data_IF_252514689086
#
_entry.id   IF_252514689086
#
_cell.length_a   1.000
_cell.length_b   1.000
_cell.length_c   1.000
_cell.angle_alpha   90.00
_cell.angle_beta   90.00
_cell.angle_gamma   90.00
#
_symmetry.space_group_name_H-M   'P 1'
#
loop_
_entity.id
_entity.type
_entity.pdbx_description
1 polymer ?
#
# COMPACT_ATOMS: atom_id res chain seq x y z
N UNK A 1 29.54 2.22 32.21
CA UNK A 1 29.08 3.44 33.02
C UNK A 1 28.11 4.25 32.58
N UNK A 2 27.19 4.12 32.50
CA UNK A 2 26.23 4.74 32.26
C UNK A 2 24.88 4.19 32.20
N UNK A 3 23.55 4.46 33.05
CA UNK A 3 23.14 3.57 33.67
C UNK A 3 21.47 3.74 32.48
N UNK A 4 20.63 2.18 32.39
CA UNK A 4 19.26 2.32 31.75
C UNK A 4 17.67 2.88 32.97
N UNK A 5 17.27 3.22 32.17
CA UNK A 5 16.31 3.96 33.31
C UNK A 5 15.46 3.13 33.85
N UNK A 6 14.75 2.78 35.28
CA UNK A 6 14.08 2.15 35.92
C UNK A 6 12.61 2.36 35.65
N UNK A 7 12.13 1.05 36.11
CA UNK A 7 10.71 0.59 35.99
C UNK A 7 9.55 0.84 35.98
N UNK A 8 9.50 1.68 36.87
CA UNK A 8 8.88 2.62 37.83
C UNK A 8 8.11 3.99 37.26
N UNK A 9 8.58 5.00 36.36
CA UNK A 9 8.00 5.75 35.78
C UNK A 9 7.39 5.96 34.76
N UNK A 10 6.66 4.58 34.53
CA UNK A 10 5.58 4.17 33.26
C UNK A 10 4.21 3.84 34.13
N UNK A 11 3.75 4.10 35.18
CA UNK A 11 2.86 3.93 36.16
C UNK A 11 2.10 4.91 36.53
N UNK A 12 2.25 6.12 36.12
CA UNK A 12 1.60 7.96 36.30
C UNK A 12 0.90 8.43 35.39
N UNK A 13 0.82 8.02 34.32
CA UNK A 13 -0.33 8.56 33.50
C UNK A 13 -1.65 8.38 32.89
N UNK A 14 -1.77 6.88 33.68
CA UNK A 14 -2.90 6.51 33.34
C UNK A 14 -4.28 6.35 34.53
N UNK A 15 -4.39 6.58 35.41
CA UNK A 15 -5.23 6.38 36.76
C UNK A 15 -5.93 7.55 37.59
N UNK A 16 -6.12 9.00 36.96
CA UNK A 16 -6.63 9.42 37.49
C UNK A 16 -7.51 10.62 36.53
N UNK A 17 -8.62 10.23 36.19
CA UNK A 17 -9.97 10.89 35.25
C UNK A 17 -11.09 10.15 36.14
N UNK A 18 -11.71 10.33 37.29
CA UNK A 18 -12.81 10.45 37.50
C UNK A 18 -13.46 12.02 36.92
N UNK A 19 -14.53 11.37 36.90
CA UNK A 19 -15.47 12.82 36.44
C UNK A 19 -15.89 13.44 37.32
N UNK A 20 -15.37 15.01 37.13
CA UNK A 20 -15.96 16.01 38.12
C UNK A 20 -17.25 16.01 37.60
N UNK A 21 -18.46 16.20 38.68
CA UNK A 21 -19.88 16.55 38.29
C UNK A 21 -19.27 18.44 38.38
N UNK A 22 -19.91 18.67 36.58
CA UNK A 22 -19.94 20.39 36.79
C UNK A 22 -21.21 20.92 37.51
N UNK A 23 -21.09 22.12 38.42
CA UNK A 23 -22.50 22.46 38.57
C UNK A 23 -23.85 22.75 37.31
N UNK A 24 -24.66 22.60 37.86
CA UNK A 24 -25.70 23.31 37.05
C UNK A 24 -25.84 25.20 36.54
N UNK A 25 -25.73 24.84 35.13
CA UNK A 25 -25.98 26.13 35.35
C UNK A 25 -27.21 26.11 33.93
N UNK A 26 -28.60 26.54 34.01
CA UNK A 26 -29.08 26.63 32.95
C UNK A 26 -29.40 27.24 31.81
N UNK A 27 -29.09 26.54 31.44
CA UNK A 27 -28.78 27.04 29.72
C UNK A 27 -30.14 27.60 29.36
N UNK A 28 -30.99 27.15 29.54
CA UNK A 28 -32.44 28.13 28.99
C UNK A 28 -33.03 28.95 28.60
N UNK A 29 -32.00 30.35 29.84
CA UNK A 29 -32.12 31.44 29.35
C UNK A 29 -31.63 32.02 28.09
N UNK A 30 -30.87 31.98 27.18
CA UNK A 30 -29.62 32.39 26.20
C UNK A 30 -30.20 32.19 24.91
N UNK A 31 -31.33 31.04 24.42
CA UNK A 31 -31.71 30.82 23.38
C UNK A 31 -33.00 31.30 22.89
N UNK A 32 -34.10 31.97 23.76
CA UNK A 32 -35.40 32.90 23.41
C UNK A 32 -35.05 33.88 23.23
N UNK A 33 -33.96 34.69 22.75
CA UNK A 33 -34.01 36.00 22.54
C UNK A 33 -33.92 36.30 20.87
N UNK A 34 -33.28 35.44 20.30
CA UNK A 34 -32.94 34.89 19.06
C UNK A 34 -33.79 34.87 17.88
N UNK A 35 -34.87 33.75 18.21
CA UNK A 35 -35.84 33.33 17.07
C UNK A 35 -37.23 33.70 16.66
N UNK A 36 -37.31 34.83 17.76
CA UNK A 36 -39.05 35.43 17.48
C UNK A 36 -39.24 36.62 16.68
N UNK A 37 -37.89 36.91 15.54
CA UNK A 37 -38.24 37.31 14.13
C UNK A 37 -38.42 36.62 13.38
N UNK A 38 -39.27 36.62 12.29
CA UNK A 38 -39.52 36.28 10.79
C UNK A 38 -39.74 35.24 10.96
N UNK A 39 -41.33 34.86 10.15
CA UNK A 39 -41.86 33.84 10.02
C UNK A 39 -43.40 34.71 9.51
N UNK A 40 -43.45 34.50 7.97
CA UNK A 40 -45.03 34.26 7.83
C UNK A 40 -45.89 33.28 7.58
N UNK A 41 -46.84 32.58 7.70
CA UNK A 41 -47.75 31.50 8.24
C UNK A 41 -47.96 30.65 6.46
N UNK A 42 -47.81 29.33 6.57
CA UNK A 42 -48.19 28.66 5.10
C UNK A 42 -49.52 28.68 4.87
N UNK A 43 -49.64 28.75 3.58
CA UNK A 43 -51.20 28.68 3.02
C UNK A 43 -51.34 27.30 2.20
N UNK A 44 -52.09 26.37 2.03
CA UNK A 44 -52.48 25.00 2.08
C UNK A 44 -53.34 25.21 0.61
N UNK A 45 -52.66 24.42 -0.70
CA UNK A 45 -53.26 24.38 -1.50
C UNK A 45 -52.76 22.90 -2.27
N UNK A 46 -53.88 22.13 -3.02
CA UNK A 46 -53.99 21.08 -3.33
C UNK A 46 -53.07 20.68 -4.92
N UNK A 47 -52.83 19.63 -5.24
CA UNK A 47 -51.93 18.90 -6.75
C UNK A 47 -52.90 18.69 -8.02
N UNK A 48 -52.23 18.88 -9.08
CA UNK A 48 -52.71 18.09 -10.50
C UNK A 48 -52.30 19.31 -11.07
N UNK A 49 -52.02 19.00 -12.76
CA UNK A 49 -50.83 17.66 -13.12
C UNK A 49 -50.67 18.28 -14.85
N UNK A 50 -49.10 17.41 -15.10
CA UNK A 50 -49.22 17.24 -16.51
C UNK A 50 -48.80 18.35 -17.45
N UNK A 51 -47.22 18.58 -18.15
CA UNK A 51 -47.20 18.10 -19.38
C UNK A 51 -45.78 18.39 -20.24
N UNK A 52 -45.17 17.94 -21.09
CA UNK A 52 -44.11 17.52 -21.66
C UNK A 52 -43.23 18.78 -23.26
N UNK A 53 -42.04 18.80 -22.95
CA UNK A 53 -41.16 18.85 -24.00
C UNK A 53 -41.63 20.47 -24.72
N UNK A 54 -40.40 20.55 -25.92
CA UNK A 54 -39.39 21.45 -25.90
C UNK A 54 -39.23 22.39 -26.62
N UNK A 55 -38.04 23.58 -27.07
CA UNK A 55 -37.81 24.48 -28.02
C UNK A 55 -37.42 25.57 -27.08
N UNK A 56 -36.04 26.59 -27.33
CA UNK A 56 -35.44 26.96 -28.26
C UNK A 56 -34.32 27.69 -28.28
N UNK A 57 -33.30 26.71 -28.71
CA UNK A 57 -32.38 27.73 -29.85
C UNK A 57 -31.43 29.01 -29.04
N UNK A 58 -30.23 28.98 -28.95
CA UNK A 58 -29.22 29.82 -29.69
C UNK A 58 -29.37 31.54 -29.74
N UNK A 59 -28.39 32.20 -29.53
CA UNK A 59 -27.35 32.70 -30.42
C UNK A 59 -26.76 33.86 -29.21
N UNK A 60 -25.06 33.52 -29.35
CA UNK A 60 -24.09 34.47 -30.12
C UNK A 60 -23.94 35.64 -29.83
N UNK A 61 -22.54 36.22 -30.15
CA UNK A 61 -21.73 37.40 -30.24
C UNK A 61 -21.35 37.94 -28.82
N UNK A 62 -19.90 38.80 -28.98
CA UNK A 62 -18.77 38.16 -29.77
C UNK A 62 -18.05 39.75 -29.31
N UNK A 63 -16.96 39.47 -29.31
CA UNK A 63 -15.56 40.61 -29.14
C UNK A 63 -14.89 41.20 -28.17
N UNK A 64 -13.98 41.87 -27.92
CA UNK A 64 -12.59 41.80 -28.19
C UNK A 64 -11.94 42.76 -27.84
N UNK A 65 -10.89 42.85 -27.26
CA UNK A 65 -9.96 43.60 -26.95
C UNK A 65 -8.43 43.97 -26.52
N UNK A 66 -7.47 43.72 -27.36
CA UNK A 66 -6.10 44.04 -27.50
C UNK A 66 -5.04 45.03 -26.61
N UNK A 67 -4.71 44.71 -26.00
CA UNK A 67 -3.18 46.43 -26.41
C UNK A 67 -2.08 45.85 -25.51
N UNK A 68 -0.85 46.18 -26.23
CA UNK A 68 -0.03 45.57 -25.83
C UNK A 68 1.41 47.07 -25.40
N UNK A 69 1.64 46.77 -24.64
CA UNK A 69 3.08 48.03 -24.58
C UNK A 69 4.32 47.46 -24.11
N UNK A 70 5.50 48.06 -24.74
CA UNK A 70 6.59 47.72 -25.02
C UNK A 70 7.83 48.07 -23.57
N UNK A 71 8.93 47.28 -23.61
CA UNK A 71 10.22 47.62 -22.97
C UNK A 71 10.53 48.17 -21.34
N UNK A 72 12.06 48.36 -21.18
CA UNK A 72 13.18 47.42 -21.73
C UNK A 72 13.68 46.92 -20.89
N UNK A 73 14.69 46.15 -21.19
CA UNK A 73 15.78 45.67 -20.58
C UNK A 73 17.15 46.42 -20.38
N UNK A 74 17.57 46.49 -19.44
CA UNK A 74 18.82 47.10 -18.88
C UNK A 74 20.02 46.22 -18.75
N UNK A 75 21.16 47.04 -19.10
CA UNK A 75 22.79 46.34 -18.80
C UNK A 75 22.84 46.34 -17.54
N UNK A 76 23.69 45.20 -17.28
CA UNK A 76 24.71 45.24 -15.84
C UNK A 76 25.17 43.35 -16.08
N UNK A 77 25.95 43.68 -17.15
CA UNK A 77 27.24 42.35 -16.95
C UNK A 77 28.29 42.87 -18.21
N UNK A 78 29.27 43.41 -17.80
CA UNK A 78 30.38 43.99 -18.72
C UNK A 78 31.12 44.87 -17.62
N UNK A 79 32.54 44.09 -16.74
CA UNK A 79 33.38 44.74 -15.87
C UNK A 79 34.03 43.38 -15.15
N UNK A 80 35.29 43.09 -15.53
CA UNK A 80 36.39 42.19 -14.54
C UNK A 80 36.47 41.09 -14.60
N UNK A 81 36.61 40.54 -15.57
CA UNK A 81 37.55 39.74 -16.25
C UNK A 81 38.84 40.61 -15.75
N UNK A 82 39.49 40.34 -14.41
CA UNK A 82 40.96 40.00 -14.29
C UNK A 82 40.57 39.73 -12.80
N UNK A 83 41.23 38.38 -12.18
CA UNK A 83 42.11 37.99 -11.35
C UNK A 83 41.36 36.31 -10.91
N UNK A 84 42.26 35.42 -11.06
CA UNK A 84 43.69 35.03 -10.93
C UNK A 84 44.16 33.45 -11.88
N UNK A 85 44.93 33.41 -12.81
CA UNK A 85 45.25 32.15 -13.45
C UNK A 85 46.99 32.69 -12.50
N UNK A 86 46.89 32.41 -11.59
CA UNK A 86 48.29 31.40 -11.08
C UNK A 86 47.99 30.49 -10.31
N UNK A 87 48.50 29.06 -10.64
CA UNK A 87 48.55 27.79 -10.46
C UNK A 87 48.89 26.43 -11.00
N UNK A 88 48.72 26.86 -12.46
CA UNK A 88 48.58 25.60 -13.10
C UNK A 88 50.11 25.39 -13.96
N UNK A 89 51.26 25.71 -13.91
CA UNK A 89 52.30 26.15 -14.41
C UNK A 89 53.53 25.56 -13.22
N UNK A 90 53.24 25.04 -12.05
CA UNK A 90 54.01 24.16 -11.09
C UNK A 90 54.11 22.58 -11.50
N UNK A 91 53.25 22.38 -11.63
CA UNK A 91 52.89 20.94 -11.05
C UNK A 91 52.92 19.46 -12.47
N UNK A 92 53.83 20.53 -14.05
CA UNK A 92 54.34 19.71 -14.71
C UNK A 92 55.95 19.44 -14.97
N UNK A 93 56.61 19.75 -13.66
CA UNK A 93 58.11 19.77 -13.77
C UNK A 93 58.36 19.13 -12.70
N UNK A 94 57.54 17.99 -12.31
CA UNK A 94 58.13 17.07 -11.27
C UNK A 94 57.73 15.83 -11.63
N UNK A 95 57.22 15.41 -13.09
CA UNK A 95 56.91 14.07 -13.53
C UNK A 95 58.19 13.37 -14.52
N UNK A 96 59.11 14.05 -14.93
CA UNK A 96 60.51 14.22 -15.77
C UNK A 96 61.55 13.74 -15.26
N UNK A 97 62.14 13.06 -14.12
CA UNK A 97 62.87 12.20 -13.49
C UNK A 97 62.69 11.09 -12.49
N UNK A 98 62.46 9.84 -13.24
CA UNK A 98 63.01 8.47 -13.06
C UNK A 98 62.61 7.23 -13.44
N UNK A 99 63.73 7.01 -14.43
CA UNK A 99 63.84 6.56 -15.32
C UNK A 99 64.92 4.99 -14.63
N UNK A 100 64.56 3.83 -14.28
CA UNK A 100 65.44 2.52 -13.85
C UNK A 100 65.71 2.06 -12.40
N UNK A 101 64.16 1.68 -11.92
CA UNK A 101 64.56 0.67 -11.25
C UNK A 101 63.28 -0.90 -11.97
N UNK A 102 63.34 -1.85 -12.88
CA UNK A 102 63.43 -2.71 -13.21
C UNK A 102 62.84 -3.77 -11.70
N UNK A 103 61.71 -3.68 -11.64
CA UNK A 103 61.42 -4.64 -10.38
C UNK A 103 59.91 -5.41 -11.53
N UNK A 104 60.44 -6.46 -12.18
CA UNK A 104 59.53 -8.07 -12.54
C UNK A 104 58.61 -8.20 -11.78
N UNK A 105 57.58 -8.16 -11.75
CA UNK A 105 56.02 -8.23 -11.54
C UNK A 105 55.06 -9.14 -12.88
N UNK A 106 55.22 -10.29 -12.52
CA UNK A 106 54.06 -11.38 -13.45
C UNK A 106 53.08 -10.65 -13.76
N UNK A 107 52.54 -10.03 -15.32
CA UNK A 107 51.62 -9.79 -15.22
C UNK A 107 50.03 -11.13 -14.87
N UNK A 108 49.26 -10.53 -13.51
CA UNK A 108 48.47 -11.27 -13.54
C UNK A 108 47.51 -11.11 -14.75
N UNK A 109 46.59 -12.50 -14.78
CA UNK A 109 45.43 -12.57 -15.74
C UNK A 109 44.62 -11.61 -15.35
N UNK A 110 44.12 -10.77 -16.24
CA UNK A 110 42.55 -9.74 -16.08
C UNK A 110 41.29 -10.55 -16.13
N UNK A 111 41.55 -10.27 -14.23
CA UNK A 111 39.89 -11.07 -13.43
C UNK A 111 39.35 -10.07 -13.90
N UNK A 112 38.19 -10.69 -14.69
CA UNK A 112 36.72 -10.15 -14.53
C UNK A 112 36.58 -9.83 -13.19
N UNK A 113 35.93 -8.51 -12.94
CA UNK A 113 35.45 -7.74 -12.09
C UNK A 113 34.07 -8.34 -11.79
N UNK A 114 33.79 -9.32 -11.21
CA UNK A 114 32.65 -9.80 -10.54
C UNK A 114 31.94 -8.98 -9.78
N UNK A 115 31.07 -7.94 -9.56
CA UNK A 115 30.99 -7.22 -8.67
C UNK A 115 30.58 -8.22 -7.50
N UNK A 116 31.02 -7.70 -6.48
CA UNK A 116 30.74 -8.96 -5.63
C UNK A 116 29.81 -8.20 -4.55
N UNK A 117 28.56 -8.42 -4.48
CA UNK A 117 27.31 -7.83 -3.96
C UNK A 117 28.01 -8.09 -2.62
N UNK A 118 28.03 -7.05 -1.69
CA UNK A 118 27.98 -6.32 -0.05
C UNK A 118 26.40 -6.44 -0.12
N UNK A 119 26.31 -6.94 0.33
CA UNK A 119 24.46 -6.94 0.80
C UNK A 119 24.60 -6.55 2.51
N UNK A 120 24.56 -5.94 3.06
CA UNK A 120 24.55 -5.72 4.70
C UNK A 120 22.79 -6.08 4.37
N UNK A 121 22.26 -7.07 4.70
CA UNK A 121 21.58 -7.86 5.34
C UNK A 121 21.84 -9.28 5.49
N UNK A 122 22.82 -9.53 6.80
CA UNK A 122 23.18 -11.07 6.87
C UNK A 122 22.32 -11.47 8.23
N UNK A 123 21.91 -12.40 7.89
CA UNK A 123 22.42 -13.72 8.77
C UNK A 123 21.58 -14.29 7.83
N UNK A 124 22.73 -15.25 6.63
CA UNK A 124 22.82 -16.37 5.95
C UNK A 124 22.35 -16.64 5.06
N UNK A 125 21.90 -17.79 4.04
CA UNK A 125 21.66 -18.30 3.59
C UNK A 125 20.49 -19.09 4.56
N UNK A 126 19.35 -18.92 4.80
CA UNK A 126 18.88 -19.64 5.69
C UNK A 126 18.91 -21.50 5.67
N UNK A 127 19.66 -22.26 6.97
CA UNK A 127 20.56 -23.08 6.56
C UNK A 127 20.19 -24.30 5.92
N UNK A 128 18.50 -24.10 5.16
CA UNK A 128 17.76 -25.03 4.97
C UNK A 128 16.99 -25.33 5.89
N UNK A 129 16.69 -24.44 7.16
CA UNK A 129 16.30 -25.33 8.18
C UNK A 129 14.24 -24.74 7.98
N UNK A 130 13.67 -25.79 7.82
CA UNK A 130 12.11 -25.42 7.69
C UNK A 130 12.11 -24.27 8.96
N UNK A 131 11.20 -23.42 8.24
CA UNK A 131 10.59 -22.35 9.20
C UNK A 131 9.01 -22.42 9.73
N UNK A 132 8.66 -22.08 10.77
CA UNK A 132 7.47 -22.07 11.32
C UNK A 132 6.58 -20.81 10.63
N UNK A 133 5.02 -20.81 10.05
CA UNK A 133 5.00 -19.69 9.73
C UNK A 133 3.24 -20.35 10.56
N UNK A 134 2.72 -19.11 10.86
CA UNK A 134 1.14 -18.84 11.74
C UNK A 134 0.23 -19.28 9.93
N UNK A 135 -0.43 -20.05 9.88
CA UNK A 135 -1.56 -20.33 8.77
C UNK A 135 -2.91 -19.98 9.82
N UNK A 136 -3.78 -19.02 8.76
CA UNK A 136 -4.96 -18.68 9.51
C UNK A 136 -5.55 -18.71 8.15
N UNK A 137 -6.55 -20.19 8.56
CA UNK A 137 -7.42 -20.59 6.91
C UNK A 137 -8.63 -19.18 6.98
N UNK A 138 -9.30 -18.93 8.07
CA UNK A 138 -10.05 -17.87 7.76
C UNK A 138 -11.48 -18.28 7.09
N UNK A 139 -12.28 -17.17 6.78
CA UNK A 139 -13.89 -17.48 6.42
C UNK A 139 -13.82 -17.48 4.37
N UNK A 140 -15.37 -17.91 4.80
CA UNK A 140 -15.59 -18.74 3.19
C UNK A 140 -15.01 -19.06 2.35
N UNK A 141 -14.05 -18.85 1.59
CA UNK A 141 -13.27 -19.06 0.29
C UNK A 141 -11.86 -19.49 1.30
N UNK A 142 -11.60 -18.99 2.04
CA UNK A 142 -10.60 -19.05 2.53
C UNK A 142 -10.06 -20.51 3.04
N UNK A 143 -10.32 -20.95 3.73
CA UNK A 143 -9.71 -22.75 4.04
C UNK A 143 -9.45 -23.15 2.60
N UNK A 144 -10.25 -23.29 1.63
CA UNK A 144 -10.11 -24.01 0.22
C UNK A 144 -8.83 -22.66 -0.76
N UNK A 145 -8.86 -21.96 -0.34
CA UNK A 145 -7.64 -21.30 -0.99
C UNK A 145 -5.62 -21.49 -0.24
N UNK A 146 -6.38 -21.26 1.15
CA UNK A 146 -5.18 -21.89 2.16
C UNK A 146 -4.73 -23.48 1.69
N UNK A 147 -5.46 -24.39 1.70
CA UNK A 147 -4.94 -25.51 1.37
C UNK A 147 -4.83 -25.64 0.12
N UNK A 148 -5.09 -24.80 -1.10
CA UNK A 148 -4.62 -25.09 -2.20
C UNK A 148 -2.44 -24.46 -2.15
N UNK A 149 -2.43 -23.66 -0.95
CA UNK A 149 -1.16 -23.39 -1.10
C UNK A 149 -0.56 -24.54 -0.14
N UNK A 150 -0.95 -25.26 0.83
CA UNK A 150 0.03 -25.82 1.61
C UNK A 150 -0.36 -27.43 0.95
N UNK A 151 -1.50 -27.61 -0.42
CA UNK A 151 -1.02 -28.72 -1.50
C UNK A 151 0.58 -28.49 -2.18
N UNK A 152 0.50 -26.73 -2.77
CA UNK A 152 1.68 -27.11 -3.49
C UNK A 152 2.97 -26.48 -2.70
N UNK A 153 2.67 -26.20 -1.33
CA UNK A 153 4.29 -25.91 -0.97
C UNK A 153 4.86 -27.35 -0.49
N UNK A 154 3.69 -28.32 -0.31
CA UNK A 154 4.38 -29.87 0.05
C UNK A 154 5.02 -30.34 -1.16
N UNK A 155 4.15 -30.30 -1.94
CA UNK A 155 4.42 -30.90 -3.30
C UNK A 155 6.15 -30.35 -4.20
N UNK A 156 6.44 -28.91 -3.97
CA UNK A 156 7.75 -28.35 -4.25
C UNK A 156 8.39 -28.86 -2.48
N UNK A 157 8.15 -29.48 -1.75
CA UNK A 157 8.92 -29.97 -0.60
C UNK A 157 9.54 -27.93 -0.27
N UNK A 158 9.04 -27.50 0.01
CA UNK A 158 9.17 -26.07 0.74
C UNK A 158 9.99 -25.99 2.17
N UNK A 159 10.51 -25.33 2.45
CA UNK A 159 10.91 -25.35 3.62
C UNK A 159 10.45 -24.85 4.28
N UNK A 160 9.29 -24.93 4.93
CA UNK A 160 8.08 -24.16 5.55
C UNK A 160 7.36 -25.03 6.13
N UNK A 161 7.01 -25.22 7.20
CA UNK A 161 5.55 -25.96 8.19
C UNK A 161 4.43 -24.79 8.66
N UNK A 162 3.49 -24.89 8.15
CA UNK A 162 1.86 -24.50 8.76
C UNK A 162 1.71 -24.69 10.27
N UNK A 163 1.77 -23.30 11.37
CA UNK A 163 1.44 -23.82 12.67
C UNK A 163 -0.20 -23.07 12.09
N UNK A 164 -1.30 -24.17 11.99
CA UNK A 164 -2.42 -23.78 11.85
C UNK A 164 -3.80 -23.14 13.16
N UNK A 165 -4.29 -22.28 12.70
CA UNK A 165 -5.05 -21.95 13.95
C UNK A 165 -6.38 -21.46 13.39
N UNK A 166 -7.50 -21.70 13.49
CA UNK A 166 -9.13 -21.66 13.53
C UNK A 166 -9.08 -19.76 13.78
N UNK A 167 -9.22 -18.95 13.00
CA UNK A 167 -9.87 -17.89 13.37
C UNK A 167 -11.13 -17.08 12.46
N UNK A 168 -12.25 -16.88 13.20
CA UNK A 168 -13.69 -17.25 12.62
C UNK A 168 -13.45 -15.44 12.83
N UNK A 169 -14.40 -14.52 11.40
CA UNK A 169 -14.70 -13.03 11.45
C UNK A 169 -15.47 -12.51 12.60
N UNK A 170 -16.54 -13.47 12.84
CA UNK A 170 -17.67 -13.36 13.83
C UNK A 170 -16.99 -13.88 15.19
N UNK A 171 -15.83 -13.97 15.69
CA UNK A 171 -15.29 -13.47 16.82
C UNK A 171 -14.76 -12.73 17.36
N UNK A 172 -15.04 -12.05 18.60
CA UNK A 172 -14.90 -10.68 19.24
C UNK A 172 -13.55 -10.39 19.57
N UNK A 173 -12.65 -11.19 19.45
CA UNK A 173 -11.00 -10.67 19.49
C UNK A 173 -10.87 -11.88 18.50
N UNK A 174 -9.28 -11.63 18.08
CA UNK A 174 -8.39 -12.60 17.83
C UNK A 174 -8.04 -13.45 18.99
N UNK A 175 -7.70 -14.68 19.09
CA UNK A 175 -7.37 -15.13 20.28
C UNK A 175 -5.75 -15.09 20.50
N UNK A 176 -5.86 -14.82 21.83
CA UNK A 176 -4.09 -14.36 22.49
C UNK A 176 -2.75 -15.64 22.05
N UNK A 177 -3.31 -16.87 22.13
CA UNK A 177 -2.32 -17.93 21.24
C UNK A 177 -1.52 -17.71 19.92
N UNK A 178 -2.90 -17.19 19.07
CA UNK A 178 -2.74 -16.85 17.29
C UNK A 178 -1.77 -15.73 17.46
N UNK A 179 -2.21 -14.67 18.06
CA UNK A 179 -0.99 -13.12 18.37
C UNK A 179 0.37 -13.29 18.53
N UNK A 180 0.57 -14.32 19.61
CA UNK A 180 1.77 -15.05 20.16
C UNK A 180 2.40 -15.67 19.39
N UNK A 181 1.96 -16.89 18.67
CA UNK A 181 2.10 -17.52 17.56
C UNK A 181 3.08 -16.64 16.40
N UNK A 182 1.76 -15.56 15.89
CA UNK A 182 2.51 -14.53 15.07
C UNK A 182 3.65 -13.86 15.45
N UNK A 183 3.77 -13.71 16.85
CA UNK A 183 5.18 -13.05 17.44
C UNK A 183 6.25 -13.63 17.88
N UNK A 184 6.17 -15.18 17.79
CA UNK A 184 7.11 -15.77 17.86
C UNK A 184 7.75 -16.30 16.41
N UNK A 185 6.66 -17.00 15.22
CA UNK A 185 7.10 -17.11 13.92
C UNK A 185 7.09 -16.01 13.25
N UNK A 186 7.27 -14.49 13.89
CA UNK A 186 7.12 -13.34 12.68
C UNK A 186 6.61 -13.35 11.55
N UNK A 187 6.07 -14.45 11.20
CA UNK A 187 5.39 -15.00 9.74
C UNK A 187 4.20 -14.96 9.76
N UNK A 188 2.79 -14.66 9.09
CA UNK A 188 1.77 -15.29 9.16
C UNK A 188 1.01 -15.14 7.85
N UNK A 189 0.55 -16.24 7.30
CA UNK A 189 -0.41 -16.19 5.91
C UNK A 189 -1.77 -16.34 6.44
N UNK A 190 -2.74 -15.60 5.52
CA UNK A 190 -3.83 -15.62 6.17
C UNK A 190 -4.78 -15.74 5.28
N UNK A 191 -6.23 -16.75 4.91
CA UNK A 191 -7.11 -16.13 4.43
C UNK A 191 -7.81 -14.87 4.58
N UNK A 192 -9.41 -14.72 3.94
CA UNK A 192 -10.17 -13.35 4.23
C UNK A 192 -10.65 -13.98 5.45
N UNK A 193 -10.48 -12.61 6.53
CA UNK A 193 -11.78 -13.00 7.38
C UNK A 193 -12.90 -12.19 7.38
N UNK A 194 -14.39 -12.19 7.42
CA UNK A 194 -15.47 -11.98 7.38
C UNK A 194 -15.47 -10.64 8.42
N UNK A 195 -15.83 -9.22 8.04
CA UNK A 195 -16.16 -8.48 9.51
C UNK A 195 -17.43 -7.96 9.31
N UNK A 196 -18.25 -8.34 10.02
CA UNK A 196 -19.79 -8.28 10.00
C UNK A 196 -19.95 -6.18 10.06
N UNK A 197 -21.22 -6.15 9.22
CA UNK A 197 -21.18 -4.80 8.41
C UNK A 197 -22.37 -4.31 9.32
N UNK A 198 -22.31 -3.16 10.57
CA UNK A 198 -23.26 -2.19 11.48
C UNK A 198 -22.92 -3.10 12.69
N UNK A 199 -22.84 -2.23 13.74
CA UNK A 199 -22.40 -2.57 15.15
C UNK A 199 -21.32 -2.91 15.76
N UNK A 200 -20.61 -1.51 15.80
CA UNK A 200 -19.75 -1.15 17.12
C UNK A 200 -18.55 -2.54 17.36
N UNK A 201 -18.70 -3.48 16.44
CA UNK A 201 -17.01 -4.67 17.04
C UNK A 201 -15.93 -4.14 16.17
N UNK A 202 -15.06 -3.79 16.10
CA UNK A 202 -13.88 -3.87 15.46
C UNK A 202 -13.35 -4.67 14.57
N UNK A 203 -13.25 -4.74 13.33
CA UNK A 203 -12.76 -5.75 12.21
C UNK A 203 -11.59 -6.52 13.02
N UNK A 204 -11.40 -7.55 13.04
CA UNK A 204 -10.29 -8.83 13.64
C UNK A 204 -9.35 -8.55 12.41
N UNK A 205 -9.28 -8.11 11.21
CA UNK A 205 -8.46 -7.67 10.16
C UNK A 205 -7.54 -6.15 10.95
N UNK A 206 -8.37 -5.08 11.23
CA UNK A 206 -7.66 -4.20 12.13
C UNK A 206 -7.35 -4.61 13.16
N UNK A 207 -7.93 -5.11 13.99
CA UNK A 207 -6.89 -5.42 15.56
C UNK A 207 -5.66 -6.34 14.95
N UNK A 208 -5.40 -6.89 13.84
CA UNK A 208 -4.31 -7.56 13.81
C UNK A 208 -3.36 -6.78 13.47
N UNK A 209 -3.63 -5.77 12.45
CA UNK A 209 -2.81 -4.63 12.10
C UNK A 209 -2.65 -3.53 13.19
N UNK A 210 -3.28 -3.43 14.38
CA UNK A 210 -3.40 -2.26 15.08
C UNK A 210 -1.71 -3.17 16.21
N UNK A 211 -2.38 -4.40 16.94
CA UNK A 211 -1.85 -5.22 17.44
C UNK A 211 -0.48 -5.78 17.27
N UNK A 212 0.16 -5.78 15.88
CA UNK A 212 1.18 -6.07 15.40
C UNK A 212 1.85 -5.08 14.86
N UNK A 213 1.75 -3.34 14.64
CA UNK A 213 1.60 -2.85 14.38
C UNK A 213 2.37 -2.77 12.59
N UNK A 214 1.70 -3.13 11.75
CA UNK A 214 1.47 -3.58 10.63
C UNK A 214 1.10 -2.63 9.46
N UNK A 215 2.11 -1.85 9.51
CA UNK A 215 2.09 -0.13 9.29
C UNK A 215 2.45 0.28 7.44
N UNK A 216 2.59 -0.94 6.78
CA UNK A 216 2.47 -0.74 5.05
C UNK A 216 1.77 -1.75 4.54
N UNK A 217 0.26 -1.68 4.19
CA UNK A 217 -0.53 -2.34 3.07
C UNK A 217 0.82 -2.28 1.92
N UNK A 218 1.15 -3.83 1.15
CA UNK A 218 1.51 -3.42 -0.10
C UNK A 218 0.27 -4.66 -0.88
N UNK A 219 0.38 -3.74 -2.06
CA UNK A 219 -0.84 -4.79 -3.41
C UNK A 219 0.04 -4.23 -4.58
N UNK A 220 0.54 -5.50 -5.18
CA UNK A 220 1.14 -5.34 -6.27
C UNK A 220 -0.01 -5.99 -7.27
N UNK A 221 -0.35 -5.02 -8.25
CA UNK A 221 -1.29 -4.93 -9.75
C UNK A 221 -0.72 -5.03 -10.83
N UNK A 222 -0.35 -5.86 -11.19
CA UNK A 222 0.56 -6.54 -12.86
C UNK A 222 -0.69 -7.23 -13.62
N UNK A 223 -0.26 -6.64 -15.11
CA UNK A 223 -0.96 -7.66 -15.76
C UNK A 223 -0.18 -9.08 -16.10
N UNK A 224 -1.13 -10.46 -15.46
CA UNK A 224 -0.51 -11.79 -15.74
C UNK A 224 -0.84 -12.00 -17.37
N UNK A 225 0.45 -12.40 -18.19
CA UNK A 225 0.80 -12.61 -19.34
C UNK A 225 -0.85 -13.99 -19.58
N UNK A 226 -1.19 -13.63 -21.09
CA UNK A 226 -2.31 -14.08 -21.49
C UNK A 226 -3.60 -13.90 -20.76
N UNK A 227 -3.65 -13.86 -19.52
CA UNK A 227 -5.10 -13.00 -19.18
C UNK A 227 -5.78 -11.58 -20.02
N UNK A 228 -6.62 -11.88 -20.62
CA UNK A 228 -7.26 -10.98 -21.63
C UNK A 228 -8.04 -9.41 -20.39
N UNK A 229 -7.25 -8.61 -20.60
CA UNK A 229 -7.45 -6.75 -19.47
C UNK A 229 -7.84 -5.77 -20.65
N UNK A 230 -8.52 -4.73 -20.78
CA UNK A 230 -8.67 -3.95 -21.02
C UNK A 230 -7.65 -3.20 -21.29
N UNK A 231 -6.63 -2.76 -20.57
CA UNK A 231 -5.23 -2.31 -20.35
C UNK A 231 -4.33 -3.57 -20.24
N UNK A 232 -3.14 -3.00 -20.73
CA UNK A 232 -1.76 -3.39 -21.26
C UNK A 232 -0.69 -3.06 -20.51
N UNK A 233 0.61 -3.84 -20.42
CA UNK A 233 1.35 -3.08 -19.70
C UNK A 233 1.15 -2.46 -18.24
N UNK A 234 0.02 -2.97 -17.52
CA UNK A 234 0.33 -2.31 -16.17
C UNK A 234 0.91 -3.16 -15.30
N UNK A 235 2.03 -2.31 -13.95
CA UNK A 235 2.67 -3.04 -13.14
C UNK A 235 2.65 -1.76 -12.06
N UNK A 236 1.65 -1.77 -11.22
CA UNK A 236 1.57 -0.55 -9.99
C UNK A 236 1.70 -1.48 -8.92
N UNK A 237 2.84 -1.17 -7.71
CA UNK A 237 2.74 -1.53 -6.64
C UNK A 237 2.23 0.18 -5.50
N UNK A 238 1.05 -0.60 -5.19
CA UNK A 238 0.02 0.18 -4.15
C UNK A 238 0.76 -0.19 -2.96
N UNK A 239 1.44 0.92 -1.84
CA UNK A 239 1.88 1.07 -0.99
C UNK A 239 1.02 1.83 -0.02
N UNK A 240 0.00 1.24 1.41
CA UNK A 240 -0.50 2.02 1.96
C UNK A 240 -0.20 1.91 3.23
N UNK A 241 -0.43 3.40 3.98
CA UNK A 241 -0.50 3.40 5.47
C UNK A 241 -1.44 2.22 5.81
N UNK A 242 -1.39 2.15 7.03
CA UNK A 242 -2.35 0.92 7.19
C UNK A 242 -2.92 1.22 9.11
N UNK A 243 -2.39 2.09 9.74
CA UNK A 243 -2.94 2.16 11.03
C UNK A 243 -3.44 3.06 11.58
N UNK A 244 -3.08 4.49 10.97
CA UNK A 244 -3.96 5.45 11.00
C UNK A 244 -4.91 5.71 9.81
N UNK A 245 -5.34 7.74 9.59
CA UNK A 245 -5.89 8.28 8.57
C UNK A 245 -7.70 7.63 9.35
N UNK A 246 -8.27 7.50 8.34
CA UNK A 246 -9.95 7.24 8.77
C UNK A 246 -10.37 5.98 8.69
N UNK A 247 -9.35 5.18 9.34
CA UNK A 247 -9.52 3.71 9.91
C UNK A 247 -9.23 3.98 11.45
N UNK A 248 -8.93 4.83 11.83
CA UNK A 248 -8.53 4.96 13.51
C UNK A 248 -10.10 4.98 14.06
N UNK A 249 -11.14 5.32 13.42
CA UNK A 249 -12.75 4.45 14.39
C UNK A 249 -13.39 5.60 14.94
N UNK A 250 -12.60 6.78 15.24
CA UNK A 250 -12.91 7.58 16.04
C UNK A 250 -14.21 8.32 15.76
N UNK A 251 -15.11 8.06 15.98
CA UNK A 251 -16.77 8.34 15.57
C UNK A 251 -17.42 9.24 17.19
N UNK A 252 -18.47 9.95 17.09
CA UNK A 252 -19.28 10.18 18.13
C UNK A 252 -20.21 11.06 17.58
N UNK A 253 -21.54 10.89 17.79
CA UNK A 253 -22.92 12.19 17.88
C UNK A 253 -22.56 13.19 18.27
N UNK A 254 -22.44 14.21 18.19
CA UNK A 254 -21.86 15.67 18.61
C UNK A 254 -23.61 15.76 19.28
N UNK A 255 -24.73 15.52 18.61
CA UNK A 255 -25.83 16.04 19.00
C UNK A 255 -26.93 15.49 18.09
N UNK A 256 -28.43 14.46 18.34
CA UNK A 256 -28.74 13.50 17.44
C UNK A 256 -29.35 14.21 15.99
N UNK A 257 -28.86 13.23 15.24
CA UNK A 257 -28.28 13.34 13.90
C UNK A 257 -27.14 14.66 13.64
N UNK A 258 -26.02 14.86 13.59
CA UNK A 258 -24.84 15.02 13.77
C UNK A 258 -23.87 14.28 14.00
N UNK A 259 -23.21 13.05 13.59
CA UNK A 259 -21.78 12.65 13.76
C UNK A 259 -20.71 13.03 13.20
N UNK A 260 -19.62 13.41 13.69
CA UNK A 260 -18.08 13.62 14.01
C UNK A 260 -17.44 12.31 13.20
N UNK A 261 -16.39 12.52 12.39
CA UNK A 261 -15.59 11.20 12.44
C UNK A 261 -13.93 11.86 11.93
N UNK A 262 -13.35 11.81 12.90
CA UNK A 262 -11.75 12.13 13.10
C UNK A 262 -10.84 11.58 12.62
N UNK A 263 -10.24 12.31 11.09
CA UNK A 263 -9.47 11.67 10.65
C UNK A 263 -7.77 12.15 11.29
N UNK A 264 -6.81 11.28 11.93
CA UNK A 264 -5.63 11.50 12.34
C UNK A 264 -4.62 10.94 11.71
N UNK A 265 -3.87 12.09 11.41
CA UNK A 265 -2.42 11.87 10.42
C UNK A 265 -1.32 12.28 11.59
N UNK A 266 -0.02 11.67 11.00
CA UNK A 266 0.65 11.99 12.16
C UNK A 266 2.48 11.32 11.27
N UNK A 267 2.77 12.87 11.47
CA UNK A 267 4.50 12.72 11.00
C UNK A 267 5.25 11.92 10.86
N UNK A 268 5.45 10.75 11.83
CA UNK A 268 5.73 9.73 12.45
C UNK A 268 4.77 8.66 11.46
N UNK A 269 4.09 8.33 11.58
CA UNK A 269 3.41 7.35 10.29
C UNK A 269 3.56 7.75 8.73
N UNK A 270 3.77 8.71 8.58
CA UNK A 270 3.60 9.26 6.77
C UNK A 270 5.16 9.43 6.77
N UNK A 271 6.01 9.63 7.22
CA UNK A 271 7.52 9.55 7.10
C UNK A 271 7.71 8.26 7.27
N UNK A 272 7.59 7.08 7.89
CA UNK A 272 7.48 5.48 8.15
C UNK A 272 7.39 4.86 6.65
N UNK A 273 5.84 5.51 6.51
CA UNK A 273 5.29 4.98 5.08
C UNK A 273 6.34 5.27 3.66
N UNK A 274 6.11 6.38 3.30
CA UNK A 274 7.27 7.00 2.79
C UNK A 274 8.38 6.61 2.27
N UNK A 275 9.39 6.60 3.81
CA UNK A 275 10.60 5.46 3.46
C UNK A 275 10.02 4.18 3.18
N UNK A 276 9.17 3.53 3.68
CA UNK A 276 9.06 2.12 3.27
C UNK A 276 8.90 2.02 1.43
N UNK A 277 8.01 3.02 1.36
CA UNK A 277 7.47 3.25 -0.50
C UNK A 277 9.03 3.72 -1.34
N UNK A 278 10.19 4.21 -0.58
CA UNK A 278 10.97 4.52 -1.15
C UNK A 278 12.04 3.46 -1.36
N UNK A 279 12.30 2.60 -0.22
CA UNK A 279 12.76 2.00 -0.03
C UNK A 279 12.90 0.81 -1.03
N UNK A 280 11.43 0.47 -0.76
CA UNK A 280 10.86 -0.80 -1.85
C UNK A 280 10.94 -0.57 -3.09
N UNK A 281 10.44 0.83 -3.39
CA UNK A 281 11.02 1.51 -5.00
C UNK A 281 12.99 1.19 -5.23
N UNK A 282 14.22 1.57 -4.37
CA UNK A 282 15.07 1.88 -4.55
C UNK A 282 15.40 -0.42 -4.89
N UNK A 283 15.00 -1.05 -3.71
CA UNK A 283 15.61 -2.37 -3.53
C UNK A 283 14.51 -3.53 -5.16
N UNK A 284 13.72 -2.91 -5.48
CA UNK A 284 12.96 -3.71 -6.80
C UNK A 284 13.35 -2.74 -7.54
N UNK A 285 14.39 -1.98 -8.00
CA UNK A 285 14.52 -1.67 -9.25
C UNK A 285 13.08 -0.63 -9.81
N UNK A 286 12.66 -0.01 -9.16
CA UNK A 286 11.61 0.77 -9.46
C UNK A 286 11.83 2.32 -9.49
N UNK A 287 11.37 2.77 -10.69
CA UNK A 287 12.12 4.18 -10.90
C UNK A 287 11.34 5.53 -10.81
N UNK A 288 10.24 5.17 -9.89
CA UNK A 288 8.80 6.38 -9.88
C UNK A 288 8.09 5.75 -8.71
N UNK A 289 7.84 7.01 -7.74
CA UNK A 289 6.94 7.23 -6.41
C UNK A 289 6.44 8.12 -6.66
N UNK A 290 5.14 7.53 -6.86
CA UNK A 290 4.05 8.82 -6.93
C UNK A 290 3.11 8.73 -5.18
N UNK A 291 3.01 10.34 -4.57
CA UNK A 291 2.30 10.19 -3.76
C UNK A 291 0.81 10.76 -4.06
N UNK A 292 0.06 9.85 -3.65
CA UNK A 292 -1.79 9.93 -3.29
C UNK A 292 -1.79 10.87 -2.21
N UNK A 293 -2.66 12.27 -2.74
CA UNK A 293 -3.56 12.84 -1.90
C UNK A 293 -4.82 13.72 -2.17
N UNK A 294 -5.25 14.10 -0.65
CA UNK A 294 -6.36 15.28 -1.26
C UNK A 294 -6.42 16.72 -0.60
N UNK A 295 -4.74 16.75 -0.29
CA UNK A 295 -4.42 18.56 0.12
C UNK A 295 -4.81 19.74 -0.37
N UNK A 296 -5.31 19.11 -1.59
CA UNK A 296 -6.10 21.06 -1.66
C UNK A 296 -7.39 21.15 -1.26
N UNK A 297 -8.21 20.12 -0.43
CA UNK A 297 -9.01 19.86 0.40
C UNK A 297 -8.62 20.21 1.91
N UNK A 298 -7.74 18.88 2.01
CA UNK A 298 -7.45 18.75 3.64
C UNK A 298 -5.97 19.43 3.82
N UNK A 299 -5.77 20.53 3.78
CA UNK A 299 -4.71 21.22 3.80
C UNK A 299 -3.71 20.47 4.71
N UNK A 300 -3.94 20.96 5.93
CA UNK A 300 -3.09 20.52 7.17
C UNK A 300 -2.89 18.51 6.93
N UNK A 301 -4.07 17.66 7.32
CA UNK A 301 -3.85 16.27 7.19
C UNK A 301 -2.61 15.71 6.02
N UNK A 302 -3.36 15.69 4.58
CA UNK A 302 -2.73 15.82 3.82
C UNK A 302 -1.53 16.37 3.42
N UNK A 303 -1.64 17.98 3.81
CA UNK A 303 -0.50 18.55 3.54
C UNK A 303 0.78 17.79 4.33
N UNK A 304 0.74 17.53 5.72
CA UNK A 304 2.03 17.11 6.45
C UNK A 304 1.90 15.29 5.54
N UNK A 305 1.53 14.80 5.44
CA UNK A 305 1.61 13.36 4.45
C UNK A 305 2.95 13.58 3.51
N UNK A 306 2.45 15.09 2.56
CA UNK A 306 3.32 15.23 1.64
C UNK A 306 4.37 15.75 1.95
N UNK A 307 4.65 16.42 3.03
CA UNK A 307 5.66 16.73 3.56
C UNK A 307 6.78 16.21 3.78
N UNK A 308 6.14 14.67 5.01
CA UNK A 308 7.14 13.81 5.42
C UNK A 308 7.55 12.98 3.75
N UNK A 309 6.86 12.68 2.84
CA UNK A 309 6.88 12.02 1.39
C UNK A 309 8.18 12.72 1.07
N UNK A 310 8.05 14.23 0.95
CA UNK A 310 9.18 15.28 0.12
C UNK A 310 10.43 15.02 0.65
N UNK A 311 9.82 15.27 2.24
CA UNK A 311 11.46 14.89 2.88
C UNK A 311 12.30 13.59 2.77
N UNK A 312 10.97 12.41 2.44
CA UNK A 312 11.99 11.05 2.60
C UNK A 312 12.40 11.10 1.10
N UNK A 313 11.83 11.63 -0.28
CA UNK A 313 12.18 11.84 -1.56
C UNK A 313 13.51 12.23 -1.55
N UNK A 314 13.74 13.37 -0.91
CA UNK A 314 15.54 14.02 -0.57
C UNK A 314 16.36 12.81 -0.33
N UNK A 315 16.26 11.72 0.30
CA UNK A 315 17.05 10.83 0.40
C UNK A 315 17.17 9.42 -0.28
N UNK A 316 16.59 10.17 -1.56
CA UNK A 316 16.23 9.08 -2.67
C UNK A 316 16.73 10.00 -4.01
N UNK A 317 17.53 10.15 -4.01
CA UNK A 317 17.67 10.98 -5.51
C UNK A 317 17.63 10.40 -6.95
N UNK A 318 17.75 8.65 -6.87
CA UNK A 318 17.60 8.12 -8.25
C UNK A 318 16.23 8.00 -8.40
N UNK A 319 15.51 8.36 -7.23
CA UNK A 319 14.02 7.57 -7.78
C UNK A 319 13.01 9.07 -7.72
N UNK A 320 12.32 8.89 -9.23
CA UNK A 320 11.70 10.26 -9.60
C UNK A 320 10.18 10.59 -8.08
N UNK A 321 10.03 11.68 -7.38
CA UNK A 321 8.71 11.67 -7.25
C UNK A 321 7.96 13.01 -7.60
N UNK A 322 6.71 12.22 -7.83
CA UNK A 322 5.62 13.27 -8.34
C UNK A 322 4.59 13.20 -7.04
N UNK A 323 3.75 13.79 -7.24
CA UNK A 323 2.44 14.12 -6.90
C UNK A 323 1.00 14.30 -7.36
N UNK A 324 0.37 13.24 -7.03
CA UNK A 324 -1.19 13.75 -7.32
C UNK A 324 -2.54 13.44 -6.71
N UNK A 325 -3.89 14.33 -7.07
CA UNK A 325 -4.72 14.73 -6.30
C UNK A 325 -5.49 13.20 -6.50
N UNK A 326 -6.12 12.28 -5.42
CA UNK A 326 -6.65 11.53 -5.42
C UNK A 326 -7.93 11.02 -6.75
N UNK A 327 -8.73 12.06 -7.22
CA UNK A 327 -9.97 12.25 -8.25
C UNK A 327 -8.93 11.74 -9.42
N UNK A 328 -8.04 13.06 -9.85
CA UNK A 328 -7.49 12.80 -10.84
C UNK A 328 -6.41 11.53 -10.82
N UNK A 329 -6.14 10.64 -9.94
CA UNK A 329 -5.44 9.81 -9.50
C UNK A 329 -6.28 8.60 -10.14
N UNK A 330 -7.79 8.45 -9.34
CA UNK A 330 -8.44 7.65 -10.19
C UNK A 330 -9.20 7.73 -12.06
N UNK A 331 -8.83 9.27 -12.04
CA UNK A 331 -9.29 9.39 -13.41
C UNK A 331 -8.01 8.54 -14.41
N UNK A 332 -6.52 8.87 -14.13
CA UNK A 332 -5.64 8.36 -15.14
C UNK A 332 -5.68 6.93 -15.00
N UNK A 333 -6.21 6.34 -13.35
CA UNK A 333 -5.33 4.99 -13.19
C UNK A 333 -6.72 3.96 -14.36
N UNK A 334 -8.09 4.58 -14.49
CA UNK A 334 -8.87 3.88 -15.94
C UNK A 334 -8.05 4.60 -16.72
N UNK A 335 -7.54 5.07 -17.29
CA UNK A 335 -6.94 5.98 -19.24
C UNK A 335 -5.92 5.21 -19.49
N UNK A 336 -4.81 5.69 -18.22
CA UNK A 336 -3.66 5.26 -18.71
C UNK A 336 -2.84 4.86 -17.38
N UNK A 337 -3.13 3.69 -17.17
CA UNK A 337 -2.32 3.09 -15.97
C UNK A 337 -0.96 2.68 -15.87
N UNK A 338 -0.31 2.38 -17.33
CA UNK A 338 1.20 2.25 -17.12
C UNK A 338 1.88 3.22 -16.64
N UNK A 339 1.40 4.89 -16.62
CA UNK A 339 2.42 5.71 -16.33
C UNK A 339 2.52 5.73 -14.66
N UNK A 340 1.82 4.63 -14.29
CA UNK A 340 2.42 4.54 -12.92
C UNK A 340 3.52 3.45 -12.20
N UNK A 341 4.19 3.56 -11.07
CA UNK A 341 4.87 2.55 -10.60
C UNK A 341 4.78 2.44 -9.64
N UNK A 342 5.84 2.80 -8.21
CA UNK A 342 4.97 2.46 -6.83
C UNK A 342 4.16 3.91 -6.30
N UNK A 343 3.13 3.60 -5.85
CA UNK A 343 2.44 4.64 -5.54
C UNK A 343 1.97 4.49 -3.80
N UNK A 344 2.09 5.83 -3.26
CA UNK A 344 2.18 5.59 -1.72
C UNK A 344 1.29 6.41 -1.47
N UNK A 345 0.21 6.25 -0.40
CA UNK A 345 -0.79 6.92 -0.28
C UNK A 345 -1.37 6.49 1.45
N UNK A 346 -2.17 7.49 1.97
CA UNK A 346 -3.06 7.87 2.91
C UNK A 346 -3.54 6.34 3.41
N UNK A 347 -4.22 5.78 4.57
CA UNK A 347 -5.22 4.74 4.57
C UNK A 347 -6.62 4.48 3.65
N UNK A 348 -7.70 5.36 3.78
CA UNK A 348 -8.41 5.60 2.46
C UNK A 348 -8.18 5.56 1.53
N UNK A 349 -7.31 6.13 0.90
CA UNK A 349 -7.30 6.24 -0.60
C UNK A 349 -6.44 4.89 -0.71
N UNK A 350 -5.15 4.38 -0.34
CA UNK A 350 -4.61 3.44 -0.55
C UNK A 350 -5.75 2.07 -0.85
N UNK A 351 -7.02 2.10 -0.25
CA UNK A 351 -7.99 0.97 -0.37
C UNK A 351 -8.82 1.53 -1.84
N UNK A 352 -8.87 2.56 -1.91
CA UNK A 352 -9.90 2.45 -2.98
C UNK A 352 -8.55 2.53 -4.80
N UNK A 353 -7.50 3.06 -4.37
CA UNK A 353 -6.59 2.74 -5.71
C UNK A 353 -6.39 1.60 -5.68
N UNK A 354 -5.71 0.89 -4.40
CA UNK A 354 -5.35 -0.45 -4.72
C UNK A 354 -6.50 -1.73 -5.29
N UNK A 355 -8.12 -1.35 -5.16
CA UNK A 355 -8.93 -2.19 -5.43
C UNK A 355 -9.32 -1.75 -6.98
N UNK A 356 -8.96 -0.49 -7.50
CA UNK A 356 -9.11 0.38 -8.69
C UNK A 356 -8.02 -0.26 -9.88
N UNK A 357 -6.71 -0.48 -9.21
CA UNK A 357 -5.36 -1.22 -9.93
C UNK A 357 -5.98 -2.70 -10.40
N UNK A 358 -6.06 -3.08 -8.82
CA UNK A 358 -6.95 -4.56 -9.25
C UNK A 358 -7.27 -4.83 -10.05
N UNK A 359 -8.33 -4.48 -10.08
CA UNK A 359 -9.59 -4.40 -10.97
C UNK A 359 -9.34 -4.06 -12.80
N UNK A 360 -8.68 -3.47 -12.80
CA UNK A 360 -7.98 -2.86 -13.78
C UNK A 360 -6.58 -4.15 -14.46
N UNK A 361 -5.89 -4.57 -13.46
CA UNK A 361 -5.16 -5.28 -13.83
C UNK A 361 -5.15 -7.13 -14.25
N UNK A 362 -6.72 -6.94 -13.68
CA UNK A 362 -7.20 -9.12 -13.56
C UNK A 362 -8.25 -9.13 -12.84
N UNK A 363 -8.58 -8.33 -11.58
CA UNK A 363 -9.73 -8.91 -10.96
C UNK A 363 -8.52 -8.82 -9.43
N UNK A 364 -9.65 -9.07 -8.50
CA UNK A 364 -9.08 -9.24 -6.98
C UNK A 364 -8.96 -10.62 -6.95
N UNK A 365 -9.36 -11.48 -7.45
CA UNK A 365 -8.68 -12.93 -7.65
C UNK A 365 -7.05 -13.58 -7.83
N UNK A 366 -6.59 -12.40 -8.83
CA UNK A 366 -4.94 -12.58 -9.15
C UNK A 366 -4.28 -11.31 -8.15
N UNK A 367 -4.32 -10.88 -7.85
CA UNK A 367 -3.49 -9.57 -7.16
C UNK A 367 -2.89 -10.38 -5.61
N UNK A 368 -1.50 -10.29 -5.64
CA UNK A 368 -0.91 -10.78 -4.14
C UNK A 368 -1.18 -9.70 -3.41
N UNK A 369 -0.88 -9.52 -2.09
CA UNK A 369 -0.83 -8.28 -1.20
C UNK A 369 0.17 -9.14 0.25
N UNK A 370 0.26 -8.20 0.93
CA UNK A 370 0.68 -8.10 2.39
C UNK A 370 0.74 -6.79 3.09
N UNK A 371 0.41 -7.03 4.85
CA UNK A 371 0.70 -6.24 5.56
C UNK A 371 2.39 -6.35 6.28
N UNK A 372 2.84 -5.77 5.96
CA UNK A 372 4.12 -5.45 6.98
C UNK A 372 4.27 -4.56 7.88
N UNK A 373 4.89 -5.11 8.70
CA UNK A 373 5.57 -3.88 10.38
C UNK A 373 7.01 -4.13 10.54
N UNK A 374 7.43 -3.53 11.48
CA UNK A 374 8.50 -3.61 11.73
C UNK A 374 9.38 -4.88 11.88
N UNK A 375 8.83 -5.98 12.38
CA UNK A 375 9.30 -7.13 13.56
C UNK A 375 8.32 -8.27 12.80
N UNK A 376 6.87 -7.91 11.81
CA UNK A 376 5.49 -8.94 11.69
C UNK A 376 5.61 -8.93 10.11
N UNK A 377 5.06 -9.29 9.29
CA UNK A 377 4.79 -9.80 8.34
C UNK A 377 3.66 -10.79 7.99
N UNK A 378 2.18 -10.30 7.41
CA UNK A 378 0.83 -11.23 7.32
C UNK A 378 0.63 -10.66 5.58
N UNK A 379 0.67 -12.03 5.23
CA UNK A 379 0.53 -12.25 3.80
C UNK A 379 -0.68 -12.43 3.67
N UNK A 380 -1.51 -12.16 2.38
CA UNK A 380 -3.22 -12.25 2.67
C UNK A 380 -3.32 -11.91 1.01
N UNK A 381 -4.60 -11.88 0.53
CA UNK A 381 -4.82 -11.75 -0.95
C UNK A 381 -5.13 -10.10 -0.93
N UNK A 382 -3.88 -9.62 -2.02
CA UNK A 382 -4.11 -8.43 -2.10
C UNK A 382 -5.13 -7.26 -2.38
N UNK A 383 -6.28 -7.30 -2.30
CA UNK A 383 -7.46 -6.92 -2.61
C UNK A 383 -8.98 -7.64 -2.75
N UNK A 384 -9.78 -7.21 -2.11
CA UNK A 384 -11.59 -7.76 -1.51
C UNK A 384 -12.00 -7.16 -1.99
N UNK A 385 -12.72 -8.27 -3.38
CA UNK A 385 -14.23 -7.67 -3.45
C UNK A 385 -15.40 -7.65 -2.79
N UNK A 386 -15.33 -7.77 -1.58
CA UNK A 386 -16.10 -7.70 -0.03
C UNK A 386 -17.17 -9.60 -0.34
N UNK A 387 -16.81 -9.79 -1.28
CA UNK A 387 -17.02 -11.63 -1.28
C UNK A 387 -16.50 -12.55 -0.23
N UNK A 388 -15.21 -11.97 0.69
CA UNK A 388 -15.07 -12.67 1.74
C UNK A 388 -16.48 -13.51 2.88
N UNK A 389 -17.01 -14.92 2.61
CA UNK A 389 -18.07 -15.05 3.03
C UNK A 389 -19.07 -15.56 1.85
N UNK A 390 -18.91 -15.35 0.69
CA UNK A 390 -19.78 -16.05 -0.46
C UNK A 390 -20.37 -17.58 -0.62
N UNK A 391 -20.65 -18.30 0.14
CA UNK A 391 -20.35 -20.14 0.77
C UNK A 391 -20.79 -20.23 -0.53
N UNK A 392 -21.74 -20.28 -1.59
CA UNK A 392 -21.56 -20.52 -2.97
C UNK A 392 -20.73 -20.91 -3.64
N UNK A 393 -20.12 -20.08 -3.42
CA UNK A 393 -18.81 -20.78 -4.43
C UNK A 393 -17.77 -21.56 -3.43
N UNK A 394 -17.51 -21.63 -2.39
CA UNK A 394 -17.20 -22.66 -1.42
C UNK A 394 -17.59 -23.97 -1.98
N UNK A 395 -18.74 -24.10 -1.81
CA UNK A 395 -19.89 -25.01 -2.19
C UNK A 395 -19.33 -25.76 -3.26
N UNK A 396 -18.97 -24.72 -4.47
CA UNK A 396 -19.14 -25.19 -5.81
C UNK A 396 -17.35 -25.67 -5.79
N UNK A 397 -16.70 -25.68 -5.05
CA UNK A 397 -15.43 -25.79 -5.21
C UNK A 397 -14.49 -24.79 -6.08
N UNK A 398 -14.97 -23.67 -7.06
CA UNK A 398 -14.75 -22.89 -7.80
C UNK A 398 -13.83 -21.60 -7.47
N UNK A 399 -13.30 -21.55 -6.35
CA UNK A 399 -12.57 -20.65 -5.83
C UNK A 399 -11.09 -19.83 -6.18
N UNK A 400 -10.76 -18.83 -7.03
CA UNK A 400 -9.25 -18.62 -7.47
C UNK A 400 -8.70 -18.71 -6.34
N UNK A 401 -7.31 -19.60 -6.77
CA UNK A 401 -6.42 -19.52 -5.56
C UNK A 401 -5.30 -18.27 -5.77
N UNK A 402 -5.30 -17.88 -7.28
CA UNK A 402 -3.90 -17.29 -7.92
C UNK A 402 -3.80 -16.48 -6.93
N UNK A 403 -4.48 -15.66 -6.66
CA UNK A 403 -3.79 -14.34 -5.36
C UNK A 403 -3.22 -14.68 -4.38
N UNK A 404 -3.75 -15.81 -3.73
CA UNK A 404 -3.13 -15.81 -2.28
C UNK A 404 -2.02 -17.26 -2.66
N UNK A 405 -1.71 -17.85 -3.78
CA UNK A 405 -0.20 -18.68 -3.96
C UNK A 405 0.74 -17.17 -4.16
N UNK A 406 0.07 -16.48 -5.26
CA UNK A 406 1.29 -15.51 -5.46
C UNK A 406 1.91 -14.35 -4.10
N UNK A 407 1.03 -14.08 -3.07
CA UNK A 407 0.99 -14.20 -1.77
C UNK A 407 2.07 -14.45 -0.95
N UNK A 408 1.75 -16.20 -1.48
CA UNK A 408 2.77 -16.93 -1.18
C UNK A 408 4.27 -17.02 -1.51
N UNK A 409 4.51 -16.91 -2.37
CA UNK A 409 5.83 -16.40 -3.11
C UNK A 409 5.94 -15.51 -3.07
N UNK A 410 5.34 -13.90 -2.32
CA UNK A 410 5.78 -13.20 -1.86
C UNK A 410 6.30 -13.03 -0.14
N UNK A 411 5.55 -14.18 0.90
CA UNK A 411 6.04 -14.43 2.15
C UNK A 411 7.40 -15.31 1.80
N UNK A 412 7.56 -15.86 0.86
CA UNK A 412 8.75 -17.30 0.98
C UNK A 412 10.10 -16.03 -0.07
N UNK A 413 9.90 -14.85 -0.59
CA UNK A 413 10.92 -13.83 -0.78
C UNK A 413 11.29 -13.25 0.76
N UNK A 414 10.18 -13.08 1.51
CA UNK A 414 10.60 -12.42 2.77
C UNK A 414 11.25 -13.57 4.18
N UNK A 415 10.93 -14.34 3.88
CA UNK A 415 11.39 -15.47 4.41
C UNK A 415 13.03 -15.71 4.00
N UNK A 416 13.73 -15.56 3.38
CA UNK A 416 14.41 -15.56 2.43
C UNK A 416 14.61 -17.17 1.62
N UNK A 417 13.75 -17.14 0.70
CA UNK A 417 13.39 -18.45 0.11
C UNK A 417 13.60 -18.27 -1.39
N UNK A 418 13.70 -17.19 -2.15
CA UNK A 418 13.59 -16.79 -3.95
C UNK A 418 13.77 -17.92 -4.56
N UNK A 419 14.43 -18.77 -4.71
CA UNK A 419 14.51 -20.10 -5.52
C UNK A 419 13.11 -20.08 -5.46
N UNK A 420 12.66 -20.75 -4.28
CA UNK A 420 11.32 -21.19 -4.21
C UNK A 420 9.87 -20.26 -4.30
N UNK A 421 9.85 -19.19 -4.46
CA UNK A 421 9.45 -17.99 -4.83
C UNK A 421 9.01 -17.96 -6.48
N UNK A 422 10.80 -17.99 -6.90
CA UNK A 422 10.57 -17.75 -8.18
C UNK A 422 9.39 -18.86 -9.12
N UNK A 423 9.90 -20.75 -8.59
CA UNK A 423 9.28 -21.83 -8.74
C UNK A 423 8.03 -21.69 -9.15
N UNK A 424 7.48 -21.30 -7.37
CA UNK A 424 6.08 -20.49 -7.51
C UNK A 424 5.58 -19.83 -8.33
N UNK A 425 5.90 -19.05 -8.20
CA UNK A 425 5.69 -17.80 -9.82
C UNK A 425 5.78 -18.10 -11.01
N UNK A 426 6.71 -18.70 -11.42
CA UNK A 426 6.76 -19.07 -13.21
C UNK A 426 5.90 -19.77 -13.50
N UNK A 427 5.76 -21.46 -12.09
CA UNK A 427 4.55 -22.68 -12.52
C UNK A 427 2.95 -21.46 -12.87
N UNK A 428 2.51 -20.61 -12.21
CA UNK A 428 1.24 -19.70 -11.81
C UNK A 428 1.29 -19.26 -12.98
N UNK A 429 2.04 -18.58 -13.37
CA UNK A 429 2.20 -17.77 -14.98
C UNK A 429 2.27 -18.44 -15.78
N UNK A 430 3.11 -19.69 -15.79
CA UNK A 430 2.56 -20.03 -16.91
C UNK A 430 1.33 -20.91 -17.38
N UNK A 431 0.44 -21.29 -16.07
CA UNK A 431 -0.95 -22.13 -16.11
C UNK A 431 -1.74 -20.96 -16.73
N UNK A 432 -1.38 -19.70 -16.08
CA UNK A 432 -2.60 -19.08 -16.56
C UNK A 432 -2.27 -18.31 -17.80
N UNK A 433 -0.70 -18.13 -18.50
CA UNK A 433 -0.70 -17.88 -19.75
C UNK A 433 -1.01 -18.89 -21.04
N UNK A 434 -1.30 -19.98 -20.64
CA UNK A 434 -2.06 -21.27 -21.27
C UNK A 434 -3.05 -21.30 -22.08
N UNK A 435 -4.19 -20.36 -20.51
CA UNK A 435 -5.26 -20.84 -20.67
C UNK A 435 -5.98 -21.49 -20.89
N UNK A 436 -5.62 -22.56 -20.40
CA UNK A 436 -6.15 -24.16 -20.46
C UNK A 436 -7.16 -24.18 -19.06
N UNK A 437 -6.65 -24.10 -17.55
CA UNK A 437 -6.97 -23.83 -16.43
C UNK A 437 -6.91 -22.72 -15.94
N UNK A 438 -8.47 -22.24 -16.15
CA UNK A 438 -8.80 -20.89 -15.17
C UNK A 438 -10.01 -20.78 -14.57
N UNK A 439 -10.18 -20.08 -13.73
CA UNK A 439 -11.25 -19.98 -12.79
C UNK A 439 -12.05 -19.51 -13.34
N UNK A 440 -13.83 -19.10 -12.92
CA UNK A 440 -14.88 -18.38 -13.45
C UNK A 440 -14.56 -17.20 -13.36
N UNK A 441 -13.87 -16.61 -12.26
CA UNK A 441 -13.53 -15.10 -12.82
C UNK A 441 -12.59 -14.61 -13.35
N UNK A 442 -11.75 -15.50 -14.41
CA UNK A 442 -10.40 -15.35 -14.94
C UNK A 442 -11.14 -15.97 -16.90
N UNK A 443 -12.77 -16.17 -16.43
CA UNK A 443 -13.32 -16.55 -17.96
C UNK A 443 -13.35 -18.00 -18.12
N UNK A 444 -12.82 -19.01 -17.49
CA UNK A 444 -12.90 -19.80 -17.46
C UNK A 444 -13.66 -20.87 -16.86
N UNK A 445 -14.04 -22.55 -16.87
CA UNK A 445 -14.65 -23.31 -15.96
C UNK A 445 -14.23 -24.20 -14.58
N UNK A 446 -13.01 -23.73 -15.09
CA UNK A 446 -11.83 -25.07 -13.98
C UNK A 446 -12.51 -24.52 -12.70
N UNK A 447 -12.00 -25.97 -11.50
CA UNK A 447 -12.19 -25.93 -10.22
C UNK A 447 -10.91 -25.83 -9.59
N UNK A 448 -10.82 -25.05 -8.21
CA UNK A 448 -9.63 -24.71 -7.92
C UNK A 448 -8.29 -25.83 -7.39
N UNK A 449 -9.16 -27.23 -7.56
CA UNK A 449 -7.92 -28.46 -7.42
C UNK A 449 -7.79 -28.66 -8.80
N UNK A 450 -8.04 -28.15 -10.30
CA UNK A 450 -7.69 -28.36 -11.13
C UNK A 450 -6.67 -27.13 -11.34
N UNK A 451 -6.75 -26.02 -11.07
CA UNK A 451 -5.89 -24.91 -10.94
C UNK A 451 -4.57 -25.69 -10.01
N UNK A 452 -4.37 -26.05 -8.88
CA UNK A 452 -3.72 -26.74 -8.17
C UNK A 452 -3.02 -27.72 -8.91
N UNK A 453 -3.24 -28.54 -9.28
CA UNK A 453 -2.95 -29.52 -9.88
C UNK A 453 -2.36 -29.51 -10.91
N UNK A 454 -2.10 -28.60 -12.10
CA UNK A 454 -2.05 -27.90 -13.16
C UNK A 454 -0.56 -26.68 -12.72
N UNK A 455 -0.99 -26.25 -11.41
CA UNK A 455 0.58 -25.33 -10.91
C UNK A 455 1.68 -26.75 -10.65
N UNK A 456 0.86 -27.30 -9.53
CA UNK A 456 1.67 -28.80 -9.52
C UNK A 456 2.59 -29.48 -10.27
N UNK A 457 1.79 -29.50 -11.46
CA UNK A 457 2.41 -30.14 -12.52
C UNK A 457 3.60 -29.29 -13.99
N UNK A 458 3.63 -28.22 -13.23
CA UNK A 458 4.47 -27.25 -13.76
C UNK A 458 5.67 -26.45 -13.05
N UNK A 459 5.56 -27.34 -11.80
CA UNK A 459 6.74 -27.00 -10.43
C UNK A 459 8.13 -27.63 -11.32
N UNK A 460 8.77 -26.66 -11.85
CA UNK A 460 10.11 -27.14 -12.60
C UNK A 460 11.35 -27.73 -11.01
#
# INVERSE_FOLDING_TARGET
>A
MLERPNRRTRAYLYSELRPVRAPDVDSRSLIRSHFARNNPKPNRGKPEPYDLSPSTQANAFSLAGRNSINRPVSQALLLVMARRVVSLHMLRRLADSATSARCLIPALPKAEVQQARSVTYMPRPGDGAPRAVTLIPGDGIGPLVTDAVEQIMTAMHAPVYFEKYEVHGDMKRVPEEVIESIKKNKVCLKGGLRTPVGGGVSSLNVQLRKELDLYASLVNCFNLPGLPTRHEDVDIVVIRENTEGEYSGLEHEVVPGVVESLKVITKFCSERIAQYAFEYAYLNNRKKVTAVHKANIMKLADGLFLESCREVATKYPSIKYNEIIVDNCCMQLVSKPEQFDVMVTPNLYGNLVANTAAGIAGGTGVMPGGNVGADHAIFEQGASAGNVGNEKILDQKKANPVALLLSSAMMLRHLQFPSFADRLETAVKRVISEGKVRTKDLGGTSTTQEVVDAVISNLD
#
